data_IF_434253068213
#
_entry.id   IF_434253068213
#
_cell.length_a   1.000
_cell.length_b   1.000
_cell.length_c   1.000
_cell.angle_alpha   90.00
_cell.angle_beta   90.00
_cell.angle_gamma   90.00
#
_symmetry.space_group_name_H-M   'P 1'
#
loop_
_entity.id
_entity.type
_entity.pdbx_description
1 polymer ?
#
# COMPACT_ATOMS: atom_id res chain seq x y z
N UNK A 1 -18.35 -5.25 -20.26
CA UNK A 1 -17.30 -4.32 -19.21
C UNK A 1 -16.20 -4.99 -19.95
N UNK A 2 -15.17 -4.08 -20.09
CA UNK A 2 -13.75 -4.83 -19.94
C UNK A 2 -13.40 -4.85 -18.73
N UNK A 3 -12.69 -5.54 -17.75
CA UNK A 3 -11.49 -5.12 -16.84
C UNK A 3 -10.33 -5.58 -17.09
N UNK A 4 -10.25 -3.75 -16.86
CA UNK A 4 -8.46 -4.06 -16.66
C UNK A 4 -7.59 -4.65 -15.74
N UNK A 5 -6.78 -5.57 -16.00
CA UNK A 5 -5.87 -6.24 -14.17
C UNK A 5 -5.36 -5.08 -13.93
N UNK A 6 -5.31 -5.31 -12.25
CA UNK A 6 -4.57 -4.23 -11.50
C UNK A 6 -3.32 -4.28 -12.03
N UNK A 7 -2.52 -3.44 -11.87
CA UNK A 7 -0.76 -3.77 -12.04
C UNK A 7 -0.48 -4.12 -10.72
N UNK A 8 0.49 -5.32 -10.42
CA UNK A 8 0.97 -5.74 -9.04
C UNK A 8 2.41 -5.87 -9.62
N UNK A 9 3.23 -5.70 -8.34
CA UNK A 9 4.68 -5.59 -8.40
C UNK A 9 5.07 -6.79 -8.63
N UNK A 10 6.49 -7.03 -9.66
CA UNK A 10 6.82 -7.87 -10.00
C UNK A 10 8.09 -8.26 -9.35
N UNK A 11 8.51 -7.75 -8.99
CA UNK A 11 10.07 -7.27 -8.29
C UNK A 11 9.89 -6.54 -6.51
N UNK A 12 11.03 -6.62 -5.89
CA UNK A 12 10.86 -6.20 -4.70
C UNK A 12 10.89 -4.70 -4.80
N UNK A 13 11.63 -4.14 -5.87
CA UNK A 13 12.17 -2.60 -5.99
C UNK A 13 10.70 -2.22 -6.05
N UNK A 14 9.75 -2.13 -6.97
CA UNK A 14 8.23 -2.28 -6.90
C UNK A 14 7.27 -2.14 -6.15
N UNK A 15 7.76 -3.18 -5.31
CA UNK A 15 7.36 -3.31 -4.28
C UNK A 15 7.25 -2.33 -3.33
N UNK A 16 8.13 -1.90 -3.19
CA UNK A 16 8.77 -1.29 -1.84
C UNK A 16 8.41 0.18 -2.47
N UNK A 17 8.44 0.56 -3.85
CA UNK A 17 7.88 1.48 -4.65
C UNK A 17 6.69 1.93 -4.07
N UNK A 18 5.64 0.71 -4.02
CA UNK A 18 4.43 0.88 -4.41
C UNK A 18 3.71 1.31 -2.44
N UNK A 19 5.01 1.12 -1.67
CA UNK A 19 4.73 1.12 0.09
C UNK A 19 5.03 2.73 0.40
N UNK A 20 6.07 3.10 -0.31
CA UNK A 20 6.40 4.52 -0.30
C UNK A 20 5.26 5.58 -0.95
N UNK A 21 4.51 5.03 -1.86
CA UNK A 21 3.41 5.75 -2.50
C UNK A 21 2.33 5.76 -1.74
N UNK A 22 2.18 5.40 -1.13
CA UNK A 22 0.98 4.74 -0.40
C UNK A 22 1.38 5.35 1.20
N UNK A 23 2.24 5.33 1.69
CA UNK A 23 3.21 5.91 2.95
C UNK A 23 3.16 8.21 2.48
N UNK A 24 3.24 8.21 1.37
CA UNK A 24 3.27 9.29 0.61
C UNK A 24 1.66 9.82 0.50
N UNK A 25 0.31 9.22 -0.18
CA UNK A 25 -0.92 9.45 0.17
C UNK A 25 -1.31 9.82 1.82
N UNK A 26 -1.22 8.78 2.45
CA UNK A 26 -1.23 9.18 3.59
C UNK A 26 -0.66 10.04 4.54
N UNK A 27 0.49 10.74 4.56
CA UNK A 27 1.26 11.53 5.07
C UNK A 27 0.56 12.70 4.52
N UNK A 28 0.45 12.84 3.69
CA UNK A 28 -0.38 14.12 2.34
C UNK A 28 -1.94 14.03 2.53
N UNK A 29 -2.79 13.44 3.97
CA UNK A 29 -4.42 13.47 4.04
C UNK A 29 -5.12 13.03 2.74
N UNK A 30 -4.33 12.49 1.53
CA UNK A 30 -4.89 12.31 0.29
C UNK A 30 -6.04 11.23 0.57
N UNK A 31 -6.17 10.16 1.96
CA UNK A 31 -6.64 8.78 1.74
C UNK A 31 -7.80 9.43 3.49
N UNK A 32 -8.66 9.22 3.27
CA UNK A 32 -9.51 9.06 4.16
C UNK A 32 -10.15 8.16 4.47
N UNK A 33 -9.66 6.96 5.43
CA UNK A 33 -10.67 5.98 6.33
C UNK A 33 -11.96 6.09 7.00
N UNK A 34 -13.20 5.56 6.48
CA UNK A 34 -14.31 5.17 7.34
C UNK A 34 -13.91 5.15 8.66
N UNK A 35 -14.71 5.44 9.88
CA UNK A 35 -14.36 4.18 10.94
C UNK A 35 -14.70 3.33 10.75
N UNK A 36 -15.87 2.82 10.48
CA UNK A 36 -16.28 1.71 10.12
C UNK A 36 -15.52 0.49 9.37
N UNK A 37 -14.14 0.41 9.25
CA UNK A 37 -13.61 0.18 8.41
C UNK A 37 -12.05 -0.15 9.17
N UNK A 38 -11.80 0.24 9.85
CA UNK A 38 -10.66 0.40 11.28
C UNK A 38 -9.97 -1.15 10.62
N UNK A 39 -10.75 -2.45 10.80
CA UNK A 39 -9.99 -3.69 10.80
C UNK A 39 -9.34 -3.83 9.53
N UNK A 40 -9.58 -3.05 8.39
CA UNK A 40 -9.23 -3.23 7.12
C UNK A 40 -7.66 -2.38 6.66
N UNK A 41 -7.25 -1.58 7.59
CA UNK A 41 -6.37 -0.81 7.94
C UNK A 41 -5.49 -1.20 9.16
N UNK A 42 -5.73 -1.79 9.34
CA UNK A 42 -4.53 -2.84 10.58
C UNK A 42 -3.12 -3.28 10.32
N UNK A 43 -3.44 -3.80 9.14
CA UNK A 43 -2.28 -4.27 8.26
C UNK A 43 -1.43 -3.30 7.99
N UNK A 44 -2.12 -2.01 7.61
CA UNK A 44 -1.19 -1.13 7.20
C UNK A 44 -0.25 -0.63 8.40
N UNK A 45 -0.64 -0.33 9.42
CA UNK A 45 -0.04 0.02 10.84
C UNK A 45 0.67 -0.52 11.15
N UNK A 46 0.78 -2.25 11.04
CA UNK A 46 2.06 -3.01 11.66
C UNK A 46 3.12 -3.17 10.56
N UNK A 47 3.07 -2.59 9.31
CA UNK A 47 4.20 -2.39 8.28
C UNK A 47 4.86 -1.52 9.07
N UNK A 48 6.79 -2.34 9.33
CA UNK A 48 7.66 -1.54 9.34
C UNK A 48 8.72 -1.38 9.06
N UNK A 49 9.91 -0.28 9.00
CA UNK A 49 11.11 -0.78 8.48
C UNK A 49 12.28 -1.85 9.23
N UNK A 50 12.94 -1.73 8.41
CA UNK A 50 14.27 -2.14 8.90
C UNK A 50 15.54 -1.11 9.14
N UNK A 51 16.44 -1.10 9.96
CA UNK A 51 17.26 -0.69 10.18
C UNK A 51 18.19 0.64 8.97
N UNK A 52 18.20 -0.62 8.15
CA UNK A 52 18.14 0.14 6.57
C UNK A 52 17.21 0.65 5.81
N UNK A 53 15.98 1.01 5.97
CA UNK A 53 14.85 2.33 5.74
C UNK A 53 14.52 1.18 4.86
N UNK A 54 14.48 -0.07 4.66
CA UNK A 54 13.55 -0.74 3.70
C UNK A 54 12.24 -1.32 5.00
N UNK A 55 11.55 -1.69 3.88
CA UNK A 55 10.17 -2.05 4.58
C UNK A 55 10.48 -4.12 4.95
N UNK A 56 10.00 -4.02 6.09
CA UNK A 56 10.45 -5.42 6.64
C UNK A 56 9.03 -6.09 6.14
N UNK A 57 9.49 -7.15 5.13
CA UNK A 57 8.03 -7.89 4.64
C UNK A 57 7.50 -8.97 5.49
N UNK A 58 8.23 -9.46 6.96
CA UNK A 58 7.73 -10.50 7.85
C UNK A 58 6.51 -9.49 8.52
N UNK A 59 6.52 -8.64 8.45
CA UNK A 59 5.41 -7.53 9.45
C UNK A 59 4.26 -6.89 7.74
N UNK A 60 4.36 -7.20 6.94
CA UNK A 60 3.27 -6.94 5.17
C UNK A 60 2.22 -7.91 5.48
N UNK A 61 1.17 -7.71 5.64
CA UNK A 61 0.25 -9.09 5.98
C UNK A 61 -0.66 -9.02 4.20
N UNK A 62 -1.13 -9.55 3.67
CA UNK A 62 -2.11 -9.78 2.61
C UNK A 62 -3.28 -8.66 2.23
N UNK A 63 -3.90 -8.00 3.32
CA UNK A 63 -4.68 -7.16 3.45
C UNK A 63 -3.88 -5.72 3.02
N UNK A 64 -2.90 -5.67 3.72
CA UNK A 64 -1.85 -4.52 3.76
C UNK A 64 -1.21 -4.09 2.38
N UNK A 65 -0.80 -5.55 1.63
CA UNK A 65 -0.57 -5.43 0.68
C UNK A 65 -1.03 -5.22 -0.62
N UNK A 66 -2.50 -5.40 -0.34
CA UNK A 66 -3.54 -5.94 -1.71
C UNK A 66 -4.15 -4.20 -1.38
N UNK A 67 -4.35 -3.21 -0.18
CA UNK A 67 -4.57 -1.90 -0.11
C UNK A 67 -3.29 -1.05 -0.53
N UNK A 68 -2.09 -1.51 -0.31
CA UNK A 68 -1.06 -0.41 -1.19
C UNK A 68 -1.32 -0.65 -2.67
N UNK A 69 -1.36 -1.89 -3.16
CA UNK A 69 -1.08 -2.18 -4.53
C UNK A 69 -2.92 -1.58 -5.25
N UNK A 70 -3.61 -1.39 -4.53
CA UNK A 70 -4.98 -0.79 -5.21
C UNK A 70 -4.56 1.13 -4.98
N UNK A 71 -3.90 1.34 -4.08
CA UNK A 71 -3.36 2.77 -4.20
C UNK A 71 -2.49 3.59 -4.84
N UNK A 72 -1.69 2.50 -5.08
CA UNK A 72 -0.18 2.82 -6.07
C UNK A 72 -1.10 2.50 -7.65
N UNK A 73 -1.86 2.07 -8.23
CA UNK A 73 -2.72 1.89 -9.34
C UNK A 73 -3.83 3.51 -9.50
N UNK A 74 -4.26 3.56 -8.29
CA UNK A 74 -5.28 5.06 -8.41
C UNK A 74 -4.22 6.61 -8.46
N UNK A 75 -2.71 6.02 -8.80
CA UNK A 75 -1.91 7.41 -8.55
C UNK A 75 -1.82 7.55 -10.11
N UNK A 76 -1.88 6.57 -11.17
CA UNK A 76 -1.53 6.16 -12.71
C UNK A 76 -2.70 7.54 -13.35
N UNK A 77 -3.52 7.85 -12.53
CA UNK A 77 -4.96 8.73 -13.33
C UNK A 77 -4.84 10.33 -12.92
N UNK A 78 -4.04 10.67 -12.52
CA UNK A 78 -3.78 11.70 -12.30
C UNK A 78 -2.20 12.57 -13.06
#
# INVERSE_FOLDING_TARGET
MNFEPMETPRNRREFERNFFIAAEQLHNNKVHFSSKVKRSIDGLRKVRMLPNNRIDFLSVDEAARLHVNMMANFRSDF
#
